data_IF_598673280872
#
_entry.id   IF_598673280872
#
_cell.length_a   1.000
_cell.length_b   1.000
_cell.length_c   1.000
_cell.angle_alpha   90.00
_cell.angle_beta   90.00
_cell.angle_gamma   90.00
#
_symmetry.space_group_name_H-M   'P 1'
#
loop_
_entity.id
_entity.type
_entity.pdbx_description
1 polymer ?
#
# COMPACT_ATOMS: atom_id res chain seq x y z
N UNK A 1 15.96 -0.72 19.17
CA UNK A 1 14.70 -0.33 18.24
C UNK A 1 15.21 -0.32 16.68
N UNK A 2 13.98 -1.49 15.85
CA UNK A 2 13.98 -1.41 14.29
C UNK A 2 14.70 0.20 14.08
N UNK A 3 14.53 0.43 12.43
CA UNK A 3 14.42 1.29 11.92
C UNK A 3 13.07 1.59 11.88
N UNK A 4 12.72 2.58 11.60
CA UNK A 4 11.52 2.85 11.09
C UNK A 4 11.13 3.52 9.77
N UNK A 5 10.58 3.06 8.69
CA UNK A 5 10.69 3.81 7.71
C UNK A 5 9.29 4.41 7.54
N UNK A 6 9.68 6.09 6.99
CA UNK A 6 9.12 7.24 7.31
C UNK A 6 8.57 7.56 5.56
N UNK A 7 7.26 7.78 5.04
CA UNK A 7 6.89 8.08 4.31
C UNK A 7 5.81 9.35 4.07
N UNK A 8 5.68 10.25 3.42
CA UNK A 8 4.80 11.26 3.62
C UNK A 8 4.30 11.40 1.98
N UNK A 9 2.84 11.65 1.93
CA UNK A 9 1.73 11.69 0.81
C UNK A 9 0.76 11.88 0.90
N UNK A 10 0.51 12.99 -0.04
CA UNK A 10 -0.92 13.77 -0.55
C UNK A 10 -2.38 12.81 -0.29
N UNK A 11 -2.80 13.18 0.58
CA UNK A 11 -4.02 11.99 1.38
C UNK A 11 -5.42 12.53 0.57
N UNK A 12 -5.46 14.19 0.12
CA UNK A 12 -6.74 14.44 -0.34
C UNK A 12 -7.62 14.80 1.37
N UNK A 13 -8.81 14.37 1.72
CA UNK A 13 -9.91 14.46 2.54
C UNK A 13 -9.31 13.72 3.53
N UNK A 14 -8.62 13.76 4.57
CA UNK A 14 -7.74 12.85 5.66
C UNK A 14 -8.96 12.09 6.54
N UNK A 15 -10.44 12.51 6.42
CA UNK A 15 -11.49 11.49 7.05
C UNK A 15 -10.97 10.71 5.99
N UNK A 16 -11.68 10.78 4.55
CA UNK A 16 -12.07 9.56 4.07
C UNK A 16 -10.11 8.66 3.49
N UNK A 17 -8.82 8.98 3.56
CA UNK A 17 -8.09 8.75 3.94
C UNK A 17 -7.86 7.50 4.67
N UNK A 18 -7.80 8.60 6.64
CA UNK A 18 -8.23 7.79 7.57
C UNK A 18 -8.77 6.69 7.73
N UNK A 19 -10.51 6.52 6.88
CA UNK A 19 -11.37 5.61 7.03
C UNK A 19 -10.37 4.54 6.10
N UNK A 20 -9.75 4.62 4.80
CA UNK A 20 -9.22 3.70 3.95
C UNK A 20 -8.13 3.18 4.35
N UNK A 21 -7.24 3.84 5.25
CA UNK A 21 -6.11 2.97 6.11
C UNK A 21 -6.24 2.03 7.36
N UNK A 22 -7.26 2.87 7.94
CA UNK A 22 -7.46 2.57 9.32
C UNK A 22 -8.81 1.23 9.55
N UNK A 23 -9.74 1.71 8.78
CA UNK A 23 -11.30 0.85 8.96
C UNK A 23 -10.53 -0.36 7.96
N UNK A 24 -10.22 0.51 6.52
CA UNK A 24 -10.27 -0.71 5.39
C UNK A 24 -9.21 -1.92 5.35
N UNK A 25 -7.96 -1.02 5.55
CA UNK A 25 -6.41 -1.86 5.83
C UNK A 25 -6.30 -1.97 6.80
N UNK A 26 -6.86 -2.20 7.90
CA UNK A 26 -6.65 -2.35 9.53
C UNK A 26 -5.82 -1.82 9.96
N UNK A 27 -4.68 -0.53 9.17
CA UNK A 27 -3.96 0.29 10.47
C UNK A 27 -4.47 1.02 11.51
N UNK A 28 -3.16 1.05 12.18
CA UNK A 28 -3.76 1.86 13.02
C UNK A 28 -3.52 3.56 13.33
N UNK A 29 -4.02 4.62 13.82
CA UNK A 29 -3.56 6.08 13.87
C UNK A 29 -3.22 6.20 14.66
N UNK A 30 -1.70 6.74 14.56
CA UNK A 30 -1.01 7.63 15.00
C UNK A 30 -0.85 9.10 15.62
N UNK A 31 -0.17 10.09 15.81
CA UNK A 31 -0.37 11.39 16.19
C UNK A 31 -0.81 12.39 14.97
N UNK A 32 -1.80 13.12 15.13
CA UNK A 32 -2.54 13.52 14.31
C UNK A 32 -2.44 15.56 14.51
N UNK A 33 -2.82 16.41 13.30
CA UNK A 33 -3.25 18.13 13.57
C UNK A 33 -4.20 17.93 12.37
N UNK A 34 -5.71 17.84 13.15
CA UNK A 34 -6.52 17.68 12.04
C UNK A 34 -7.05 19.27 11.66
N UNK A 35 -6.71 19.99 12.04
CA UNK A 35 -7.30 21.37 12.03
C UNK A 35 -6.46 22.38 10.06
N UNK A 36 -7.06 22.78 9.65
CA UNK A 36 -6.56 23.26 8.74
C UNK A 36 -5.99 24.70 9.12
N UNK A 37 -4.94 25.03 7.83
CA UNK A 37 -4.67 24.61 6.69
C UNK A 37 -3.87 23.80 6.74
N UNK A 38 -3.04 23.01 7.55
CA UNK A 38 -2.04 22.51 7.23
C UNK A 38 -2.00 20.87 8.23
N UNK A 39 -3.16 20.25 7.54
CA UNK A 39 -4.05 19.31 8.71
C UNK A 39 -3.16 17.79 8.15
N UNK A 40 -2.78 17.10 8.56
CA UNK A 40 -2.10 15.42 8.83
C UNK A 40 -2.63 14.61 9.79
N UNK A 41 -2.04 13.63 9.34
CA UNK A 41 -2.22 12.63 10.49
C UNK A 41 -1.16 11.24 9.64
N UNK A 42 -0.72 10.74 11.08
CA UNK A 42 0.44 9.59 10.65
C UNK A 42 -0.46 8.06 11.46
N UNK A 43 -0.30 7.31 10.19
CA UNK A 43 -0.39 5.66 10.20
C UNK A 43 0.46 4.99 10.40
N UNK A 44 0.42 4.42 11.63
CA UNK A 44 1.64 2.64 12.25
C UNK A 44 0.91 1.83 10.55
N UNK A 45 1.60 2.07 9.32
CA UNK A 45 1.68 1.09 8.11
C UNK A 45 2.75 0.08 8.35
N UNK A 46 2.18 -0.92 9.51
CA UNK A 46 2.61 -2.02 9.24
C UNK A 46 4.03 -2.08 10.19
N UNK A 47 4.19 -1.43 11.09
CA UNK A 47 5.28 -0.82 11.76
C UNK A 47 6.54 0.44 10.86
N UNK A 48 5.61 1.14 10.09
CA UNK A 48 6.39 2.01 9.58
C UNK A 48 5.41 3.48 9.35
N UNK A 49 6.09 4.78 9.13
CA UNK A 49 5.53 6.12 9.64
C UNK A 49 4.75 6.43 8.53
N UNK A 50 3.53 6.46 7.86
CA UNK A 50 2.91 7.02 6.85
C UNK A 50 2.51 7.84 7.52
N UNK A 51 2.79 9.06 7.11
CA UNK A 51 2.01 10.40 7.31
C UNK A 51 1.04 11.09 6.13
N UNK A 52 -0.15 11.12 6.31
CA UNK A 52 -1.33 11.79 5.40
C UNK A 52 -1.25 13.18 5.56
N UNK A 53 -1.05 13.86 4.76
CA UNK A 53 -1.23 14.96 4.38
C UNK A 53 -2.38 15.08 3.54
N UNK A 54 -3.30 16.64 4.35
CA UNK A 54 -5.02 16.93 3.56
C UNK A 54 -4.57 17.50 2.37
N UNK A 55 -3.52 17.56 1.68
CA UNK A 55 -3.12 17.95 0.05
C UNK A 55 -3.68 17.33 -0.96
N UNK A 56 -3.92 17.28 -1.97
CA UNK A 56 -4.24 16.86 -3.47
C UNK A 56 -3.46 16.66 -4.06
N UNK A 57 -3.15 15.64 -5.08
CA UNK A 57 -2.26 15.75 -5.85
C UNK A 57 -3.00 16.50 -7.31
N UNK A 58 -2.35 17.42 -7.74
CA UNK A 58 -2.57 18.95 -8.63
C UNK A 58 -2.31 17.52 -10.21
N UNK A 59 -1.74 17.14 -10.58
CA UNK A 59 -1.68 15.85 -11.54
C UNK A 59 -1.48 14.59 -11.25
N UNK A 60 -2.19 13.85 -11.28
CA UNK A 60 -2.67 12.05 -10.87
C UNK A 60 -1.24 11.19 -11.98
N UNK A 61 -0.14 11.27 -11.46
CA UNK A 61 1.16 11.02 -12.27
C UNK A 61 1.46 9.85 -11.84
N UNK A 62 1.09 8.32 -11.73
CA UNK A 62 1.84 7.51 -12.10
C UNK A 62 2.03 7.12 -13.46
N UNK A 63 3.36 6.22 -14.11
CA UNK A 63 3.86 6.47 -15.25
C UNK A 63 3.75 4.73 -14.99
N UNK A 64 3.26 3.71 -16.17
CA UNK A 64 3.61 2.76 -16.39
C UNK A 64 5.04 2.57 -16.80
N UNK A 65 5.23 1.68 -15.82
CA UNK A 65 6.99 1.03 -16.32
C UNK A 65 7.00 -0.73 -16.45
N UNK A 66 7.52 -1.05 -17.24
CA UNK A 66 7.71 -2.34 -17.74
C UNK A 66 8.16 -3.20 -16.47
N UNK A 67 7.46 -4.38 -16.35
CA UNK A 67 7.97 -5.19 -15.08
C UNK A 67 7.90 -6.95 -15.53
N UNK A 68 8.13 -7.48 -15.22
CA UNK A 68 8.28 -9.12 -15.98
C UNK A 68 6.67 -10.01 -15.92
N UNK A 69 5.99 -9.05 -15.48
CA UNK A 69 4.34 -9.64 -16.20
C UNK A 69 3.70 -8.23 -16.54
N UNK A 70 4.17 -7.36 -17.41
CA UNK A 70 3.58 -6.53 -17.73
C UNK A 70 3.76 -5.05 -17.15
N UNK A 71 2.94 -4.28 -17.18
CA UNK A 71 3.39 -2.67 -16.63
C UNK A 71 2.78 -2.03 -15.48
N UNK A 72 3.46 -1.53 -13.93
CA UNK A 72 3.07 -1.05 -13.47
C UNK A 72 2.88 0.21 -13.06
N UNK A 73 2.04 1.03 -12.37
CA UNK A 73 1.94 2.63 -11.95
C UNK A 73 3.20 2.72 -10.91
N UNK A 74 4.01 3.82 -11.39
CA UNK A 74 5.58 4.15 -10.59
C UNK A 74 4.96 5.86 -10.60
N UNK A 75 4.97 6.26 -8.99
CA UNK A 75 5.41 5.27 -7.91
C UNK A 75 4.53 4.90 -7.33
N UNK A 76 4.67 3.96 -6.39
CA UNK A 76 3.41 2.97 -5.62
C UNK A 76 4.60 3.29 -4.40
N UNK A 77 3.91 2.53 -3.59
CA UNK A 77 4.49 1.78 -2.10
C UNK A 77 2.97 0.75 -1.62
N UNK A 78 3.79 -0.28 -0.42
CA UNK A 78 3.41 -1.45 0.24
C UNK A 78 3.75 -1.94 0.85
N UNK A 79 3.70 -3.09 1.24
CA UNK A 79 4.18 -3.62 2.07
C UNK A 79 4.22 -5.52 1.55
N UNK A 80 5.39 -6.21 2.59
CA UNK A 80 5.32 -7.51 2.39
C UNK A 80 4.30 -8.31 3.78
N UNK A 81 3.35 -8.77 3.14
CA UNK A 81 2.45 -9.72 4.02
C UNK A 81 2.68 -10.84 4.02
N UNK A 82 2.59 -12.02 5.48
CA UNK A 82 2.49 -12.86 5.61
C UNK A 82 0.91 -13.45 4.79
N UNK A 83 1.41 -14.88 4.27
CA UNK A 83 0.18 -15.25 3.46
C UNK A 83 -1.46 -15.36 4.18
N UNK A 84 -1.13 -15.80 5.20
CA UNK A 84 -2.80 -15.66 6.09
C UNK A 84 -3.05 -13.95 6.03
N UNK A 85 -2.02 -13.18 6.43
CA UNK A 85 -2.51 -12.17 6.49
C UNK A 85 -3.22 -11.47 5.24
N UNK A 86 -2.22 -11.59 4.28
CA UNK A 86 -2.45 -11.40 2.67
C UNK A 86 -3.99 -11.37 2.40
N UNK A 87 -4.54 -13.07 2.56
CA UNK A 87 -5.31 -13.72 2.11
C UNK A 87 -6.38 -13.09 2.86
N UNK A 88 -6.51 -13.04 4.51
CA UNK A 88 -7.39 -12.40 4.40
C UNK A 88 -7.79 -10.75 4.03
N UNK A 89 -6.88 -9.94 4.34
CA UNK A 89 -6.87 -8.61 3.68
C UNK A 89 -7.18 -8.72 2.30
N UNK A 90 -7.28 -9.25 1.19
CA UNK A 90 -7.73 -9.69 0.07
C UNK A 90 -9.01 -9.89 -0.06
N UNK A 91 -9.24 -11.20 0.63
CA UNK A 91 -10.52 -10.61 1.21
C UNK A 91 -11.35 -9.86 1.61
N UNK A 92 -10.74 -9.02 2.27
CA UNK A 92 -11.96 -7.91 3.27
C UNK A 92 -12.09 -6.43 2.17
N UNK A 93 -10.78 -6.58 1.36
CA UNK A 93 -10.72 -5.10 -0.26
C UNK A 93 -11.82 -5.74 -0.93
N UNK A 94 -11.90 -6.80 -1.12
CA UNK A 94 -13.45 -7.52 -2.24
C UNK A 94 -14.25 -7.30 -1.65
N UNK A 95 -14.68 -7.69 0.09
CA UNK A 95 -16.04 -7.28 0.20
C UNK A 95 -16.55 -5.52 0.68
N UNK A 96 -15.38 -4.80 0.68
CA UNK A 96 -15.59 -3.20 0.69
C UNK A 96 -15.54 -2.61 -0.49
N UNK A 97 -15.26 -3.74 -1.87
CA UNK A 97 -15.47 -2.77 -3.16
C UNK A 97 -14.29 -1.67 -3.18
N UNK A 98 -13.05 -2.22 -3.12
CA UNK A 98 -12.00 -1.48 -3.09
C UNK A 98 -11.41 -1.75 -4.03
N UNK A 99 -11.00 -0.79 -5.03
CA UNK A 99 -10.45 -0.51 -6.90
C UNK A 99 -9.43 -1.15 -6.73
N UNK A 100 -9.04 -1.73 -6.98
CA UNK A 100 -7.65 -2.62 -8.20
C UNK A 100 -7.39 -2.27 -9.35
N UNK A 101 -6.25 -1.63 -8.90
CA UNK A 101 -5.49 -1.20 -10.41
C UNK A 101 -5.31 -1.52 -11.61
N UNK A 102 -4.82 -3.35 -11.06
CA UNK A 102 -4.74 -4.26 -12.11
C UNK A 102 -5.34 -5.56 -11.56
N UNK A 103 -4.85 -6.72 -12.71
CA UNK A 103 -5.28 -8.10 -12.11
C UNK A 103 -4.34 -8.29 -11.55
N UNK A 104 -4.54 -8.87 -9.79
CA UNK A 104 -3.80 -9.95 -9.26
C UNK A 104 -3.45 -10.75 -9.59
N UNK A 105 -2.09 -11.29 -9.70
CA UNK A 105 -1.20 -12.27 -9.94
C UNK A 105 -0.24 -12.60 -9.17
N UNK A 106 0.14 -14.10 -9.82
CA UNK A 106 1.42 -13.98 -9.14
C UNK A 106 3.00 -14.13 -9.83
N UNK A 107 4.23 -13.62 -9.66
CA UNK A 107 5.06 -13.30 -10.14
C UNK A 107 5.84 -14.28 -9.54
N UNK A 108 6.56 -14.79 -10.85
CA UNK A 108 8.10 -15.48 -10.57
C UNK A 108 7.61 -16.97 -10.25
N UNK A 109 6.09 -17.70 -10.69
CA UNK A 109 5.65 -18.53 -10.36
C UNK A 109 6.73 -20.22 -10.48
N UNK A 110 6.69 -20.91 -9.23
CA UNK A 110 7.79 -21.64 -9.45
C UNK A 110 8.89 -21.34 -9.21
N UNK A 111 9.37 -20.03 -9.06
CA UNK A 111 10.78 -19.66 -8.68
C UNK A 111 11.12 -19.54 -7.19
N UNK A 112 11.83 -19.28 -6.37
CA UNK A 112 12.08 -18.86 -5.21
C UNK A 112 12.20 -17.52 -4.42
N UNK A 113 11.66 -17.39 -5.91
CA UNK A 113 11.18 -15.64 -5.92
C UNK A 113 9.13 -15.42 -5.80
N UNK A 114 8.89 -16.61 -6.26
CA UNK A 114 7.38 -16.83 -6.06
C UNK A 114 6.92 -15.42 -5.33
N UNK A 115 5.58 -14.93 -5.70
CA UNK A 115 5.03 -13.94 -4.99
C UNK A 115 3.58 -13.70 -5.26
N UNK A 116 2.66 -13.12 -4.68
CA UNK A 116 1.63 -12.69 -5.36
C UNK A 116 1.13 -11.30 -4.95
N UNK A 117 1.11 -10.51 -5.60
CA UNK A 117 0.50 -9.23 -5.49
C UNK A 117 -0.85 -9.02 -6.10
N UNK A 118 -1.23 -7.55 -5.61
CA UNK A 118 -2.17 -6.83 -5.87
C UNK A 118 -2.30 -5.26 -5.32
N UNK A 119 -2.48 -4.63 -6.78
CA UNK A 119 -2.45 -3.47 -6.70
C UNK A 119 -3.83 -2.51 -6.38
N UNK A 120 -3.76 -1.37 -5.46
CA UNK A 120 -4.81 -1.16 -5.19
C UNK A 120 -5.01 0.40 -5.00
N UNK A 121 -6.09 1.33 -5.21
CA UNK A 121 -5.70 2.94 -4.78
C UNK A 121 -6.42 3.33 -3.91
N UNK A 122 -5.81 4.04 -3.35
CA UNK A 122 -6.50 5.05 -2.12
C UNK A 122 -7.40 6.14 -2.68
N UNK A 123 -8.31 7.07 -1.34
CA UNK A 123 -9.09 7.99 -2.18
C UNK A 123 -7.95 8.51 -2.64
N UNK A 124 -7.23 8.84 -2.68
CA UNK A 124 -6.73 10.32 -3.81
C UNK A 124 -5.62 9.81 -4.77
N UNK A 125 -5.87 8.63 -4.66
CA UNK A 125 -5.48 7.96 -6.14
C UNK A 125 -3.92 7.52 -5.66
N UNK A 126 -3.47 7.49 -4.41
CA UNK A 126 -2.03 6.99 -4.21
C UNK A 126 -2.18 5.39 -4.69
N UNK A 127 -0.83 4.99 -4.97
CA UNK A 127 -1.41 3.34 -5.80
C UNK A 127 -0.69 2.69 -4.60
N UNK A 128 -0.94 1.20 -4.21
CA UNK A 128 -0.04 0.58 -3.27
C UNK A 128 -0.27 -0.66 -3.69
N UNK A 129 1.03 -1.33 -3.60
CA UNK A 129 1.21 -2.90 -3.54
C UNK A 129 1.19 -3.62 -2.75
N UNK A 130 0.58 -4.52 -2.45
CA UNK A 130 0.50 -5.26 -1.08
C UNK A 130 0.65 -6.77 -1.63
N UNK A 131 1.85 -7.44 -1.31
CA UNK A 131 2.11 -8.89 -1.40
C UNK A 131 2.57 -9.89 -0.19
N UNK A 132 2.47 -11.43 -0.87
CA UNK A 132 3.58 -12.21 -0.21
C UNK A 132 4.11 -12.93 -0.82
N UNK A 133 5.28 -13.58 -0.42
CA UNK A 133 5.76 -14.29 -0.77
C UNK A 133 6.05 -15.50 -0.03
N UNK A 134 6.35 -16.46 -1.07
CA UNK A 134 6.21 -18.30 -0.49
C UNK A 134 7.63 -18.37 0.56
N UNK A 135 8.34 -17.92 0.13
CA UNK A 135 9.66 -17.86 0.17
C UNK A 135 10.09 -16.49 0.77
N UNK A 136 10.01 -16.04 2.08
CA UNK A 136 9.71 -14.57 2.33
C UNK A 136 11.49 -14.19 2.83
N UNK A 137 12.11 -15.21 3.06
CA UNK A 137 13.91 -14.97 3.42
C UNK A 137 14.10 -14.61 1.99
N UNK A 138 13.83 -14.64 1.30
CA UNK A 138 14.82 -15.12 -0.47
C UNK A 138 14.50 -13.25 -0.86
N UNK A 139 13.72 -12.16 0.14
CA UNK A 139 13.35 -11.33 -0.55
C UNK A 139 14.63 -10.15 -0.58
N UNK A 140 15.80 -10.31 -0.26
CA UNK A 140 16.81 -9.82 -0.42
C UNK A 140 17.95 -10.29 -1.09
N UNK A 141 17.53 -11.07 -1.45
CA UNK A 141 18.95 -12.56 -2.33
C UNK A 141 18.13 -13.71 -2.60
N UNK A 142 18.62 -13.92 -4.22
CA UNK A 142 18.02 -15.43 -4.47
C UNK A 142 18.99 -16.16 -3.73
N UNK A 143 18.62 -17.33 -3.06
CA UNK A 143 19.15 -18.74 -2.57
C UNK A 143 18.61 -19.96 -3.42
#
# INVERSE_FOLDING_TARGET
MANVFHLAIPAGDLHNAIHFYCDVLGCTKGNSEIKPPDAWCDINFWGNELTLHASSWHKQTGERHNVDMGAVLVPHFGVHLEANEFKDLKEKLLQENVEFVDKRYIRFEGDVLEQETMFIKDPNGNILELKTMVNPDALFGKE
#
